data_IF_545885176432
#
_entry.id   IF_545885176432
#
_cell.length_a   1.000
_cell.length_b   1.000
_cell.length_c   1.000
_cell.angle_alpha   90.00
_cell.angle_beta   90.00
_cell.angle_gamma   90.00
#
_symmetry.space_group_name_H-M   'P 1'
#
loop_
_entity.id
_entity.type
_entity.pdbx_description
1 polymer ?
#
# COMPACT_ATOMS: atom_id res chain seq x y z
N UNK A 1 3.79 10.99 -26.25
CA UNK A 1 3.11 11.89 -25.01
C UNK A 1 3.41 11.60 -23.93
N UNK A 2 3.86 12.25 -23.43
CA UNK A 2 4.48 12.57 -21.66
C UNK A 2 3.97 11.50 -20.51
N UNK A 3 4.29 10.39 -20.02
CA UNK A 3 3.45 9.95 -19.11
C UNK A 3 4.51 10.85 -17.52
N UNK A 4 3.75 12.07 -17.31
CA UNK A 4 4.36 12.68 -16.51
C UNK A 4 3.29 11.64 -15.79
N UNK A 5 4.02 10.94 -14.74
CA UNK A 5 2.93 10.11 -13.58
C UNK A 5 2.54 10.64 -12.76
N UNK A 6 1.39 11.08 -12.53
CA UNK A 6 0.85 12.22 -11.80
C UNK A 6 1.47 11.32 -10.41
N UNK A 7 1.69 12.42 -9.21
CA UNK A 7 2.01 11.73 -8.20
C UNK A 7 0.95 11.60 -7.52
N UNK A 8 0.04 10.54 -7.36
CA UNK A 8 -1.31 10.26 -6.97
C UNK A 8 -0.77 9.51 -5.79
N UNK A 9 -1.32 9.64 -4.70
CA UNK A 9 -1.50 8.64 -3.44
C UNK A 9 -0.97 7.82 -3.12
N UNK A 10 -1.84 6.70 -4.23
CA UNK A 10 -1.48 5.52 -4.66
C UNK A 10 0.00 4.96 -5.52
N UNK A 11 0.62 5.91 -6.28
CA UNK A 11 1.59 5.90 -6.91
C UNK A 11 3.03 6.00 -5.78
N UNK A 12 2.79 7.24 -5.06
CA UNK A 12 3.75 7.34 -3.49
C UNK A 12 3.87 6.60 -2.34
N UNK A 13 2.53 5.57 -2.35
CA UNK A 13 2.91 4.95 -1.62
C UNK A 13 2.97 3.23 -2.03
N UNK A 14 3.00 3.29 -2.95
CA UNK A 14 3.65 1.82 -4.05
C UNK A 14 5.16 2.36 -3.90
N UNK A 15 5.66 3.61 -3.91
CA UNK A 15 7.17 3.76 -4.41
C UNK A 15 7.98 3.42 -2.54
N UNK A 16 6.92 3.66 -1.74
CA UNK A 16 7.45 3.66 -0.93
C UNK A 16 7.80 2.48 -0.41
N UNK A 17 6.57 1.58 -0.39
CA UNK A 17 6.34 0.03 -0.17
C UNK A 17 7.86 -0.86 -0.70
N UNK A 18 7.77 -0.33 -2.46
CA UNK A 18 9.08 -0.80 -3.47
C UNK A 18 10.28 -0.27 -2.69
N UNK A 19 10.83 0.86 -1.63
CA UNK A 19 11.85 0.91 -1.51
C UNK A 19 11.96 0.30 0.02
N UNK A 20 10.84 0.20 0.65
CA UNK A 20 10.69 -0.68 1.71
C UNK A 20 11.23 -2.02 1.82
N UNK A 21 10.85 -2.75 0.77
CA UNK A 21 11.50 -3.85 -0.10
C UNK A 21 12.77 -4.24 0.21
N UNK A 22 13.70 -2.97 0.56
CA UNK A 22 15.07 -3.50 0.40
C UNK A 22 15.62 -3.56 1.76
N UNK A 23 15.12 -2.94 2.98
CA UNK A 23 15.60 -2.83 4.15
C UNK A 23 14.90 -3.88 4.46
N UNK A 24 16.06 -4.55 5.51
CA UNK A 24 16.11 -6.08 6.55
C UNK A 24 15.70 -5.92 7.83
N UNK A 25 15.71 -4.67 8.52
CA UNK A 25 15.79 -4.37 9.66
C UNK A 25 14.17 -4.15 10.26
N UNK A 26 13.78 -3.89 11.33
CA UNK A 26 12.69 -3.28 12.02
C UNK A 26 11.94 -2.13 11.48
N UNK A 27 12.89 -1.35 10.83
CA UNK A 27 12.14 -0.12 10.14
C UNK A 27 11.59 -0.39 9.05
N UNK A 28 11.55 -1.34 8.16
CA UNK A 28 11.00 -1.95 7.42
C UNK A 28 9.35 -1.61 7.39
N UNK A 29 8.86 -2.19 8.83
CA UNK A 29 7.34 -2.31 9.35
C UNK A 29 7.03 -1.14 9.27
N UNK A 30 7.34 -0.31 10.19
CA UNK A 30 7.16 1.42 10.43
C UNK A 30 7.11 2.30 8.98
N UNK A 31 7.60 1.99 7.88
CA UNK A 31 7.96 3.15 6.89
C UNK A 31 6.37 2.05 6.10
N UNK A 32 6.31 1.02 6.20
CA UNK A 32 5.36 0.64 5.46
C UNK A 32 3.92 0.79 6.10
N UNK A 33 3.90 0.93 7.44
CA UNK A 33 2.79 1.33 8.26
C UNK A 33 2.38 2.85 7.68
N UNK A 34 3.50 4.28 7.78
CA UNK A 34 3.74 5.31 7.49
C UNK A 34 2.94 5.53 6.35
N UNK A 35 3.73 4.68 5.05
CA UNK A 35 2.87 4.91 3.88
C UNK A 35 1.92 4.51 3.50
N UNK A 36 0.60 3.64 4.29
CA UNK A 36 -0.04 3.39 3.77
C UNK A 36 -1.24 4.22 5.16
N UNK A 37 -0.81 5.02 6.43
CA UNK A 37 -1.15 6.16 6.79
C UNK A 37 -1.49 7.16 6.06
N UNK A 38 -0.28 7.70 5.12
CA UNK A 38 -0.41 8.81 4.56
C UNK A 38 -1.31 8.57 3.25
N UNK A 39 -1.30 7.46 2.63
CA UNK A 39 -2.51 7.33 1.77
C UNK A 39 -4.15 7.18 2.16
N UNK A 40 -4.39 7.07 3.42
CA UNK A 40 -5.94 6.69 4.11
C UNK A 40 -6.22 8.23 4.19
N UNK A 41 -5.09 9.21 4.75
CA UNK A 41 -5.47 10.13 5.06
C UNK A 41 -5.77 11.01 3.75
N UNK A 42 -4.85 10.64 3.27
CA UNK A 42 -5.08 11.80 1.53
C UNK A 42 -7.17 11.38 1.00
N UNK A 43 -7.55 10.52 1.78
CA UNK A 43 -8.89 10.26 1.08
C UNK A 43 -10.13 10.76 2.02
N UNK A 44 -11.01 11.02 1.52
CA UNK A 44 -12.23 11.88 2.35
C UNK A 44 -13.32 10.75 2.74
N UNK A 45 -13.32 9.84 1.76
CA UNK A 45 -14.90 8.73 2.67
C UNK A 45 -13.72 7.10 2.55
N UNK A 46 -14.77 6.50 3.45
CA UNK A 46 -14.41 5.26 4.11
C UNK A 46 -14.13 4.46 2.49
N UNK A 47 -15.03 4.39 1.51
CA UNK A 47 -14.71 3.64 0.58
C UNK A 47 -13.88 3.92 -0.45
N UNK A 48 -13.50 5.38 -0.58
CA UNK A 48 -12.09 5.92 -0.80
C UNK A 48 -10.94 5.14 -0.23
N UNK A 49 -10.65 5.03 0.78
CA UNK A 49 -9.76 4.34 1.34
C UNK A 49 -9.79 3.06 0.99
N UNK A 50 -11.26 2.49 1.32
CA UNK A 50 -10.61 1.01 0.72
C UNK A 50 -10.51 0.53 -0.60
N UNK A 51 -10.85 1.61 -1.87
CA UNK A 51 -10.11 1.61 -3.05
C UNK A 51 -9.14 1.89 -3.28
N UNK A 52 -8.25 2.85 -2.69
CA UNK A 52 -7.15 3.41 -2.12
C UNK A 52 -6.37 2.03 -2.18
N UNK A 53 -6.26 1.51 -1.21
CA UNK A 53 -5.97 0.11 -0.23
C UNK A 53 -5.77 -0.94 -1.56
N UNK A 54 -7.25 -1.39 -2.19
CA UNK A 54 -7.03 -2.07 -3.35
C UNK A 54 -6.54 -2.06 -4.62
N UNK A 55 -5.90 -0.67 -4.98
CA UNK A 55 -5.53 -0.26 -5.94
C UNK A 55 -3.92 -0.44 -6.15
N UNK A 56 -3.71 -0.09 -4.15
CA UNK A 56 -2.19 -0.33 -3.82
C UNK A 56 -1.79 -2.01 -4.38
N UNK A 57 -2.49 -2.83 -3.68
CA UNK A 57 -2.22 -4.09 -3.68
C UNK A 57 -2.36 -5.25 -5.12
N UNK A 58 -3.04 -4.15 -5.72
CA UNK A 58 -3.32 -4.77 -7.10
C UNK A 58 -2.20 -4.29 -7.83
N UNK A 59 -2.00 -3.17 -7.79
CA UNK A 59 -0.79 -2.23 -8.49
C UNK A 59 0.68 -3.23 -8.17
N UNK A 60 0.88 -3.39 -6.49
CA UNK A 60 2.21 -4.04 -5.97
C UNK A 60 1.65 -5.74 -6.53
N UNK A 61 0.79 -6.22 -6.47
CA UNK A 61 1.02 -7.90 -7.07
C UNK A 61 1.54 -7.78 -8.33
N UNK A 62 0.98 -6.67 -9.78
CA UNK A 62 1.31 -6.66 -10.81
C UNK A 62 2.65 -6.59 -11.35
N UNK A 63 3.04 -4.96 -10.87
CA UNK A 63 4.72 -5.25 -10.59
C UNK A 63 5.59 -6.15 -9.75
N UNK A 64 5.50 -6.56 -8.51
CA UNK A 64 6.06 -7.68 -8.41
C UNK A 64 5.83 -8.88 -7.85
N UNK A 65 5.04 -9.77 -8.99
CA UNK A 65 4.51 -10.94 -9.11
C UNK A 65 5.53 -12.04 -8.45
N UNK A 66 6.67 -11.99 -8.26
CA UNK A 66 7.83 -12.72 -8.30
C UNK A 66 7.70 -12.66 -6.00
N UNK A 67 8.02 -11.15 -5.73
CA UNK A 67 7.75 -10.69 -4.38
C UNK A 67 6.55 -11.21 -3.82
N UNK A 68 5.36 -11.11 -4.45
CA UNK A 68 4.14 -10.84 -4.18
C UNK A 68 3.94 -12.34 -3.14
N UNK A 69 4.17 -13.24 -3.43
CA UNK A 69 4.13 -15.01 -2.97
C UNK A 69 5.28 -14.94 -1.82
N UNK A 70 5.98 -14.28 -1.77
CA UNK A 70 7.02 -13.94 -0.53
C UNK A 70 6.70 -13.51 0.86
N UNK A 71 7.71 -13.48 1.92
CA UNK A 71 7.14 -13.10 3.23
C UNK A 71 7.00 -11.95 2.77
N UNK A 72 7.89 -10.82 2.09
CA UNK A 72 7.22 -9.65 2.27
C UNK A 72 5.91 -9.44 1.85
N UNK A 73 5.25 -9.82 0.16
CA UNK A 73 4.63 -10.00 -0.12
C UNK A 73 3.27 -10.29 0.79
N UNK A 74 3.32 -11.27 1.03
CA UNK A 74 2.31 -11.42 2.40
C UNK A 74 2.07 -10.77 3.55
N UNK A 75 3.20 -10.07 3.99
CA UNK A 75 3.11 -8.75 5.31
C UNK A 75 1.99 -7.59 4.35
N UNK A 76 2.16 -7.26 3.18
CA UNK A 76 1.56 -6.13 2.36
C UNK A 76 0.03 -6.44 2.78
N UNK A 77 -0.21 -8.03 2.53
CA UNK A 77 -1.43 -8.47 1.79
C UNK A 77 -1.96 -8.08 3.44
N UNK A 78 -1.47 -9.14 4.74
CA UNK A 78 -1.34 -8.68 6.08
C UNK A 78 -2.15 -7.25 6.29
N UNK A 79 -1.37 -6.56 5.97
CA UNK A 79 -1.41 -4.99 6.84
C UNK A 79 -2.52 -4.01 5.56
N UNK A 80 -2.81 -4.74 4.27
CA UNK A 80 -3.82 -4.47 3.38
C UNK A 80 -5.31 -5.08 4.24
N UNK A 81 -5.34 -6.38 4.28
CA UNK A 81 -6.55 -7.16 4.51
C UNK A 81 -7.37 -6.54 6.35
N UNK A 82 -6.56 -6.45 7.08
CA UNK A 82 -6.18 -5.64 8.18
C UNK A 82 -6.67 -4.63 8.50
N UNK A 83 -6.47 -3.21 8.02
CA UNK A 83 -7.20 -1.80 7.69
C UNK A 83 -8.24 -1.66 6.93
N UNK A 84 -8.59 -2.43 5.50
CA UNK A 84 -9.63 -2.67 5.29
C UNK A 84 -10.91 -3.49 6.33
N UNK A 85 -10.43 -3.98 7.27
CA UNK A 85 -11.48 -4.75 8.15
C UNK A 85 -11.48 -3.85 9.09
N UNK A 86 -10.63 -2.88 9.67
CA UNK A 86 -10.74 -1.55 10.51
C UNK A 86 -12.20 -0.77 9.48
N UNK A 87 -12.10 -0.61 8.54
CA UNK A 87 -12.65 0.55 8.12
C UNK A 87 -14.37 0.42 7.40
N UNK A 88 -14.31 -1.15 7.15
CA UNK A 88 -15.72 -1.76 7.19
C UNK A 88 -16.30 -1.69 8.66
N UNK A 89 -15.62 -2.23 9.41
CA UNK A 89 -16.50 -2.37 10.78
C UNK A 89 -16.67 -1.09 11.31
N UNK A 90 -15.93 0.25 10.46
CA UNK A 90 -16.66 1.32 11.53
C UNK A 90 -17.44 1.87 10.02
N UNK A 91 -17.89 1.33 9.37
CA UNK A 91 -18.64 1.93 8.11
C UNK A 91 -20.08 1.79 8.63
#
# INVERSE_FOLDING_TARGET
MCDTAQMTPVSICIRAIDTASEITDSTLVEKVEAAIDALEASCSTPSERVLALERVYGTFTRRRRSKANGPFGRFIAQQIDARQDRILARA
#
